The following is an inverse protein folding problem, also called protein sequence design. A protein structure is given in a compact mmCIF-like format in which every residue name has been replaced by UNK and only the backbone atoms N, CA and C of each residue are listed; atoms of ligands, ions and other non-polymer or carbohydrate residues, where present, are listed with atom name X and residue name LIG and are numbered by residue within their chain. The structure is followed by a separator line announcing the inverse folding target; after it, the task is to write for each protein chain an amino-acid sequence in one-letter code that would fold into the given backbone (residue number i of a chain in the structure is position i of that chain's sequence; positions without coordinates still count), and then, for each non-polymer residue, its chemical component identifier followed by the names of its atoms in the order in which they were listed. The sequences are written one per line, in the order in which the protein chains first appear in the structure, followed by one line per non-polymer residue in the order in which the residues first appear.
data_IF_226434473964
#
_entry.id   IF_226434473964
#
_cell.length_a   1.000
_cell.length_b   1.000
_cell.length_c   1.000
_cell.angle_alpha   90.00
_cell.angle_beta   90.00
_cell.angle_gamma   90.00
#
_symmetry.space_group_name_H-M   'P 1'
#
loop_
_entity.id
_entity.type
_entity.pdbx_description
1 polymer ?
#
# COMPACT_ATOMS: atom_id res chain seq x y z
N UNK A 1 -17.64 5.46 23.01
CA UNK A 1 -16.90 6.94 23.70
C UNK A 1 -15.59 7.06 23.84
N UNK A 2 -15.29 7.83 23.08
CA UNK A 2 -13.50 7.82 22.91
C UNK A 2 -12.97 8.24 24.50
N UNK A 3 -12.25 7.87 24.85
CA UNK A 3 -11.36 7.92 26.53
C UNK A 3 -10.65 9.45 26.16
N UNK A 4 -10.68 10.24 26.62
CA UNK A 4 -10.15 11.60 26.65
C UNK A 4 -8.51 11.09 27.29
N UNK A 5 -8.50 10.60 28.09
CA UNK A 5 -6.96 10.36 28.62
C UNK A 5 -6.13 9.33 27.52
N UNK A 6 -6.80 9.01 26.78
CA UNK A 6 -6.00 7.71 25.28
C UNK A 6 -6.37 8.49 24.13
N UNK A 7 -7.00 9.40 23.97
CA UNK A 7 -7.41 9.89 22.48
C UNK A 7 -6.45 12.17 22.78
N UNK A 8 -6.15 11.92 23.86
CA UNK A 8 -5.73 13.48 23.63
C UNK A 8 -6.32 14.31 23.51
N UNK A 9 -7.73 14.71 22.88
CA UNK A 9 -8.70 15.32 23.38
C UNK A 9 -9.03 15.38 21.54
N UNK A 10 -8.67 14.20 20.85
CA UNK A 10 -9.65 14.15 19.56
C UNK A 10 -10.80 13.31 19.63
N UNK A 11 -11.70 14.37 19.29
CA UNK A 11 -12.67 13.31 18.49
C UNK A 11 -12.63 12.67 17.34
N UNK A 12 -13.54 11.28 17.40
CA UNK A 12 -13.52 10.66 16.19
C UNK A 12 -14.72 10.35 15.68
N UNK A 13 -15.66 10.32 14.26
CA UNK A 13 -16.13 9.72 13.57
C UNK A 13 -16.68 8.43 13.91
N UNK A 14 -17.83 8.15 13.37
CA UNK A 14 -18.47 6.83 13.75
C UNK A 14 -17.11 5.67 12.44
N UNK A 15 -16.63 5.99 11.41
CA UNK A 15 -15.41 5.14 11.04
C UNK A 15 -14.30 5.16 11.76
N UNK A 16 -14.24 5.77 12.82
CA UNK A 16 -12.88 5.99 13.51
C UNK A 16 -11.49 6.77 12.94
N UNK A 17 -12.14 7.88 12.32
CA UNK A 17 -11.43 8.90 11.94
C UNK A 17 -11.48 10.32 12.64
N UNK A 18 -10.12 11.24 12.88
CA UNK A 18 -10.53 12.08 13.34
C UNK A 18 -11.75 12.95 12.84
N UNK A 19 -12.53 13.44 13.67
CA UNK A 19 -13.32 14.75 13.48
C UNK A 19 -13.18 16.10 13.84
N UNK A 20 -12.72 16.23 12.49
CA UNK A 20 -12.04 18.04 12.35
C UNK A 20 -13.40 18.95 13.24
N UNK A 21 -14.74 18.49 12.89
CA UNK A 21 -15.51 19.38 13.53
C UNK A 21 -15.90 19.45 15.09
N UNK A 22 -15.45 18.39 15.71
CA UNK A 22 -15.55 18.08 16.97
C UNK A 22 -14.49 18.14 17.99
N UNK A 23 -13.04 18.48 16.79
CA UNK A 23 -12.21 18.35 17.58
C UNK A 23 -11.76 19.93 18.40
N UNK A 24 -11.57 19.95 19.75
CA UNK A 24 -11.07 20.94 20.81
C UNK A 24 -10.22 21.81 19.90
N UNK A 25 -9.97 21.75 18.77
CA UNK A 25 -8.92 22.60 18.17
C UNK A 25 -9.26 23.40 16.97
N UNK A 26 -11.24 22.96 16.36
CA UNK A 26 -11.72 23.88 15.83
C UNK A 26 -12.24 24.50 16.78
N UNK A 27 -12.31 26.11 16.16
CA UNK A 27 -13.54 27.32 16.53
C UNK A 27 -14.40 27.30 15.43
N UNK A 28 -15.50 27.17 16.17
CA UNK A 28 -16.54 27.33 15.32
C UNK A 28 -17.08 28.74 14.79
N UNK A 29 -16.02 29.88 15.29
CA UNK A 29 -16.72 31.48 15.05
C UNK A 29 -14.97 31.66 13.83
N UNK A 30 -14.64 30.23 13.21
CA UNK A 30 -13.59 30.51 12.42
C UNK A 30 -13.69 31.17 11.10
N UNK A 31 -13.42 32.00 10.77
CA UNK A 31 -14.43 32.66 9.06
C UNK A 31 -14.16 31.71 8.51
N UNK A 32 -15.24 31.14 7.14
CA UNK A 32 -15.26 30.04 6.69
C UNK A 32 -14.35 30.25 5.26
N UNK A 33 -13.74 31.29 5.12
CA UNK A 33 -12.49 31.78 4.53
C UNK A 33 -10.73 31.30 5.07
N UNK A 34 -10.69 30.44 5.53
CA UNK A 34 -9.61 30.24 6.03
C UNK A 34 -9.08 28.82 5.42
N UNK A 35 -7.85 28.95 4.94
CA UNK A 35 -6.91 28.09 4.07
C UNK A 35 -6.99 26.62 4.72
N UNK A 36 -7.13 25.51 4.51
CA UNK A 36 -6.38 24.36 4.97
C UNK A 36 -4.78 24.76 5.78
N UNK A 37 -4.05 25.21 4.94
CA UNK A 37 -3.05 25.86 5.78
C UNK A 37 -2.33 26.30 6.79
N UNK A 38 -3.44 27.05 6.74
CA UNK A 38 -3.46 28.17 7.94
C UNK A 38 -4.19 27.11 9.66
N UNK A 39 -5.24 26.62 9.28
CA UNK A 39 -6.33 25.11 9.84
C UNK A 39 -4.62 24.15 10.74
N UNK A 40 -3.76 23.80 9.46
CA UNK A 40 -2.62 23.05 9.80
C UNK A 40 -1.89 23.93 10.96
N UNK A 41 -1.07 25.15 10.45
CA UNK A 41 -0.27 25.73 11.67
C UNK A 41 -0.10 25.96 12.45
N UNK A 42 -1.96 26.38 12.38
CA UNK A 42 -2.14 26.41 14.44
C UNK A 42 -2.32 24.77 15.20
N UNK A 43 -2.58 23.91 14.57
CA UNK A 43 -2.60 22.55 15.13
C UNK A 43 -1.50 21.52 15.15
N UNK A 44 -0.56 21.97 14.34
CA UNK A 44 0.98 21.32 14.29
C UNK A 44 1.44 21.30 15.29
N UNK A 45 1.60 22.42 16.29
CA UNK A 45 2.20 21.86 17.77
C UNK A 45 1.59 21.15 18.20
N UNK A 46 0.14 20.99 18.30
CA UNK A 46 -0.54 19.94 19.41
C UNK A 46 -0.28 18.79 18.37
N UNK A 47 -0.33 18.64 17.34
CA UNK A 47 -0.35 17.35 16.38
C UNK A 47 0.86 16.64 16.89
N UNK A 48 1.97 17.27 16.60
CA UNK A 48 3.53 16.75 16.78
C UNK A 48 3.98 16.58 17.90
N UNK A 49 3.03 16.90 19.37
CA UNK A 49 3.24 16.54 20.80
C UNK A 49 2.46 15.46 20.87
N UNK A 50 0.98 15.36 20.02
CA UNK A 50 0.13 13.77 20.04
C UNK A 50 0.87 13.15 19.50
N UNK A 51 1.62 13.26 18.64
CA UNK A 51 2.55 11.85 18.12
C UNK A 51 3.49 11.60 18.21
N UNK A 52 4.20 12.40 19.25
CA UNK A 52 5.28 11.94 20.11
C UNK A 52 5.05 10.72 21.42
N UNK A 53 3.56 11.25 21.71
CA UNK A 53 3.02 10.49 22.80
C UNK A 53 2.51 9.30 22.46
N UNK A 54 1.88 9.27 21.25
CA UNK A 54 1.47 8.02 20.56
C UNK A 54 2.24 7.32 19.96
N UNK A 55 3.79 7.61 19.60
CA UNK A 55 5.00 7.42 19.20
C UNK A 55 4.87 5.97 20.15
N UNK A 56 5.25 4.45 19.29
CA UNK A 56 6.04 3.58 19.99
C UNK A 56 7.20 4.09 20.48
N UNK A 57 7.21 3.71 21.80
CA UNK A 57 8.84 4.05 22.52
C UNK A 57 9.77 2.74 22.30
N UNK A 58 9.10 1.77 21.34
CA UNK A 58 9.54 0.15 20.87
C UNK A 58 10.33 0.22 19.59
N UNK A 59 11.59 0.24 19.68
CA UNK A 59 12.44 0.25 18.37
C UNK A 59 11.50 -0.55 17.30
N UNK A 60 11.37 0.62 15.81
CA UNK A 60 10.91 -0.11 14.84
C UNK A 60 11.53 -1.29 14.67
N UNK A 61 11.10 -2.45 14.77
CA UNK A 61 11.73 -3.52 13.76
C UNK A 61 11.25 -3.83 12.51
N UNK A 62 11.93 -3.51 11.28
CA UNK A 62 11.82 -3.07 9.68
C UNK A 62 12.16 -4.54 9.92
N UNK A 63 10.54 -5.28 9.30
CA UNK A 63 10.45 -6.66 8.86
C UNK A 63 11.07 -7.06 7.69
N UNK A 64 12.15 -7.20 6.95
CA UNK A 64 12.53 -7.43 5.83
C UNK A 64 11.33 -7.70 4.67
N UNK A 65 11.52 -8.30 3.01
CA UNK A 65 10.75 -8.20 2.58
C UNK A 65 10.36 -10.27 2.71
N UNK A 66 8.98 -10.22 2.94
CA UNK A 66 8.71 -11.98 3.16
C UNK A 66 9.97 -12.61 2.11
N UNK A 67 10.00 -14.02 2.08
CA UNK A 67 10.73 -14.85 1.06
C UNK A 67 10.17 -14.65 0.31
N UNK A 68 10.52 -14.97 -0.85
CA UNK A 68 9.18 -14.47 -2.54
C UNK A 68 8.53 -16.03 -2.43
N UNK A 69 7.53 -16.28 -2.86
CA UNK A 69 6.72 -17.05 -2.91
C UNK A 69 7.38 -18.25 -3.92
N UNK A 70 7.57 -19.30 -3.77
CA UNK A 70 7.89 -20.32 -4.45
C UNK A 70 7.48 -19.84 -6.05
N UNK A 71 7.78 -19.93 -6.89
CA UNK A 71 7.54 -19.67 -8.53
C UNK A 71 7.07 -21.08 -9.05
N UNK A 72 5.43 -20.59 -9.22
CA UNK A 72 5.19 -21.97 -9.94
C UNK A 72 6.21 -22.72 -11.36
N UNK A 73 6.84 -23.84 -11.07
CA UNK A 73 7.46 -24.57 -12.43
C UNK A 73 6.96 -24.57 -13.50
N UNK A 74 7.20 -23.72 -14.45
CA UNK A 74 6.49 -24.09 -15.69
C UNK A 74 6.94 -25.51 -16.59
N UNK A 75 6.50 -26.58 -16.25
CA UNK A 75 6.87 -27.76 -16.66
C UNK A 75 6.58 -27.17 -18.34
N UNK A 76 7.56 -27.47 -19.06
CA UNK A 76 7.87 -27.41 -20.25
C UNK A 76 6.61 -28.50 -21.13
N UNK A 77 5.66 -28.29 -21.80
CA UNK A 77 4.50 -29.07 -22.53
C UNK A 77 5.34 -29.31 -23.59
N UNK A 78 5.89 -30.29 -23.38
CA UNK A 78 6.64 -30.52 -24.90
C UNK A 78 5.27 -31.21 -25.38
N UNK A 79 4.65 -30.98 -26.38
CA UNK A 79 3.29 -31.60 -27.14
C UNK A 79 4.46 -32.46 -28.07
N UNK A 80 4.40 -33.49 -28.21
CA UNK A 80 5.11 -34.38 -28.83
C UNK A 80 4.69 -34.59 -31.04
N UNK A 81 3.03 -33.70 -31.25
CA UNK A 81 2.76 -33.57 -32.33
C UNK A 81 3.73 -32.68 -32.82
N UNK A 82 4.19 -31.59 -32.07
CA UNK A 82 5.35 -30.46 -32.40
C UNK A 82 6.40 -30.32 -33.21
N UNK A 83 7.12 -31.47 -32.15
CA UNK A 83 8.39 -32.10 -32.89
C UNK A 83 8.71 -33.07 -33.75
N UNK A 84 7.01 -33.95 -34.34
CA UNK A 84 7.19 -34.73 -35.31
C UNK A 84 6.98 -33.89 -36.76
N UNK A 85 6.42 -32.97 -36.75
CA UNK A 85 5.65 -31.69 -37.15
C UNK A 85 6.99 -31.29 -38.16
N UNK A 86 8.09 -30.60 -37.32
CA UNK A 86 9.63 -29.51 -38.22
C UNK A 86 10.12 -30.51 -38.16
N UNK A 87 10.07 -32.21 -37.70
CA UNK A 87 10.89 -33.22 -38.48
C UNK A 87 10.53 -33.57 -40.10
N UNK A 88 9.58 -33.66 -40.48
CA UNK A 88 9.08 -33.90 -41.33
C UNK A 88 9.01 -32.89 -42.24
N UNK A 89 9.24 -31.67 -41.86
CA UNK A 89 9.09 -30.45 -43.03
C UNK A 89 10.40 -30.18 -42.92
N UNK A 90 11.74 -30.57 -42.02
CA UNK A 90 13.06 -30.48 -42.41
C UNK A 90 13.36 -31.62 -43.18
N UNK A 91 12.67 -32.94 -42.99
CA UNK A 91 13.51 -33.83 -44.07
C UNK A 91 12.63 -33.52 -45.67
N UNK A 92 11.66 -33.15 -45.31
CA UNK A 92 10.95 -32.69 -46.99
C UNK A 92 11.54 -31.77 -47.79
N UNK A 93 12.28 -30.30 -47.02
CA UNK A 93 13.15 -29.45 -47.55
C UNK A 93 14.82 -30.20 -47.97
N UNK A 94 15.25 -31.00 -47.13
CA UNK A 94 16.42 -31.79 -47.28
C UNK A 94 16.11 -32.24 -48.85
N UNK A 95 15.39 -33.82 -49.17
CA UNK A 95 15.20 -33.96 -49.88
C UNK A 95 15.08 -33.19 -51.27
N UNK A 96 14.56 -32.08 -50.98
CA UNK A 96 14.47 -31.14 -52.35
C UNK A 96 15.62 -30.03 -52.67
N UNK A 97 16.38 -30.32 -52.03
CA UNK A 97 17.45 -29.78 -51.72
C UNK A 97 18.88 -30.54 -52.31
N UNK A 98 18.48 -32.21 -52.12
CA UNK A 98 19.19 -33.22 -52.56
C UNK A 98 18.87 -33.69 -53.54
N UNK A 99 18.06 -33.26 -54.93
CA UNK A 99 17.42 -33.52 -55.90
C UNK A 99 18.28 -32.94 -57.13
#
# INVERSE_FOLDING_TARGET
MADPEVDHGFAYNEQGEIDIFLSPFYEPDWEYDVTMERYVNRIVYCLAGTIELQQPRTPWTLIGRPPASPTPASSPATSPLGITCMIVVSLSVLAILLR
#
